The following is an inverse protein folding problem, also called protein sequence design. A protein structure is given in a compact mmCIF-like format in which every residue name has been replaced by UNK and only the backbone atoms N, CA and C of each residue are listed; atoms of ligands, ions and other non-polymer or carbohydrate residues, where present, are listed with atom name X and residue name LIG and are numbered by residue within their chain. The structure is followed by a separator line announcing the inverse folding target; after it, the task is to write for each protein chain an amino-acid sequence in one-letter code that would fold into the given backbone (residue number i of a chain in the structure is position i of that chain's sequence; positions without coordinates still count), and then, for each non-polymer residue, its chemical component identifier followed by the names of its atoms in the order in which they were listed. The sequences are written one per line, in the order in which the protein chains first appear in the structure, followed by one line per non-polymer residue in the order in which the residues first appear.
data_IF_221266710123
#
_entry.id   IF_221266710123
#
_cell.length_a   1.000
_cell.length_b   1.000
_cell.length_c   1.000
_cell.angle_alpha   90.00
_cell.angle_beta   90.00
_cell.angle_gamma   90.00
#
_symmetry.space_group_name_H-M   'P 1'
#
loop_
_entity.id
_entity.type
_entity.pdbx_description
1 polymer ?
#
# COMPACT_ATOMS: atom_id res chain seq x y z
N UNK A 1 -13.44 20.43 -29.71
CA UNK A 1 -13.37 20.32 -28.22
C UNK A 1 -12.82 18.86 -28.05
N UNK A 2 -12.63 19.25 -26.87
CA UNK A 2 -11.82 17.72 -25.68
C UNK A 2 -12.91 17.34 -24.89
N UNK A 3 -13.69 16.13 -25.21
CA UNK A 3 -14.67 15.74 -24.55
C UNK A 3 -13.99 15.07 -22.90
N UNK A 4 -14.82 16.08 -21.73
CA UNK A 4 -13.49 15.51 -20.74
C UNK A 4 -14.60 14.24 -20.45
N UNK A 5 -13.13 13.35 -19.45
CA UNK A 5 -13.83 12.26 -19.15
C UNK A 5 -14.43 12.90 -18.12
N UNK A 6 -15.69 11.53 -17.51
CA UNK A 6 -15.92 11.38 -16.48
C UNK A 6 -15.14 10.89 -15.23
N UNK A 7 -15.64 11.65 -14.33
CA UNK A 7 -15.31 11.17 -12.88
C UNK A 7 -15.06 9.88 -12.42
N UNK A 8 -13.78 9.46 -12.57
CA UNK A 8 -14.02 7.68 -12.07
C UNK A 8 -14.44 7.67 -10.75
N UNK A 9 -15.40 6.78 -10.53
CA UNK A 9 -16.53 6.42 -9.45
C UNK A 9 -15.57 5.41 -8.64
N UNK A 10 -15.32 6.19 -7.11
CA UNK A 10 -14.49 5.76 -5.93
C UNK A 10 -15.54 4.30 -5.70
N UNK A 11 -16.70 4.03 -5.75
CA UNK A 11 -16.95 2.45 -6.01
C UNK A 11 -16.68 1.46 -6.70
N UNK A 12 -15.54 1.75 -7.29
CA UNK A 12 -14.97 0.50 -8.15
C UNK A 12 -13.81 0.03 -7.59
N UNK A 13 -13.20 1.42 -7.13
CA UNK A 13 -12.29 0.59 -5.68
C UNK A 13 -12.67 -0.96 -4.73
N UNK A 14 -12.33 -2.18 -5.12
CA UNK A 14 -12.39 -3.29 -3.96
C UNK A 14 -11.86 -3.10 -2.91
N UNK A 15 -11.12 -2.75 -2.48
CA UNK A 15 -10.45 -2.60 -1.31
C UNK A 15 -8.70 -1.82 -1.29
N UNK A 16 -8.01 -2.27 -0.37
CA UNK A 16 -7.16 -1.29 -0.14
C UNK A 16 -5.80 -2.17 0.25
N UNK A 17 -4.59 -1.99 0.04
CA UNK A 17 -3.25 -2.02 0.58
C UNK A 17 -2.43 -1.23 0.88
N UNK A 18 -2.02 -1.46 2.26
CA UNK A 18 -0.91 -0.50 2.78
C UNK A 18 0.46 -1.74 2.59
N UNK A 19 1.42 -1.18 1.98
CA UNK A 19 2.41 -1.91 2.47
C UNK A 19 3.64 -0.81 2.84
N UNK A 20 4.16 -1.66 4.19
CA UNK A 20 4.99 -1.09 5.25
C UNK A 20 6.60 -1.42 5.23
N UNK A 21 7.30 -0.38 5.19
CA UNK A 21 8.47 -0.93 4.41
C UNK A 21 9.70 -0.63 5.73
N UNK A 22 10.90 -1.44 5.70
CA UNK A 22 11.38 -1.67 6.71
C UNK A 22 12.74 -1.80 5.97
N UNK A 23 13.73 -1.38 6.82
CA UNK A 23 15.43 -2.01 6.84
C UNK A 23 15.37 -3.21 7.96
N UNK A 24 16.00 -4.30 7.54
CA UNK A 24 15.45 -5.13 8.40
C UNK A 24 16.95 -5.12 9.77
N UNK A 25 18.09 -4.28 8.94
CA UNK A 25 18.96 -4.04 9.93
C UNK A 25 18.67 -3.13 11.10
N UNK A 26 17.67 -2.17 10.61
CA UNK A 26 17.74 -0.81 11.28
C UNK A 26 16.10 -0.73 11.85
N UNK A 27 14.92 -1.00 10.90
CA UNK A 27 13.47 -0.47 11.43
C UNK A 27 12.76 -1.95 11.77
N UNK A 28 13.39 -2.64 11.85
CA UNK A 28 12.51 -3.93 11.92
C UNK A 28 11.52 -4.24 12.83
N UNK A 29 12.21 -3.81 14.31
CA UNK A 29 11.65 -3.35 15.76
C UNK A 29 10.51 -2.61 15.10
N UNK A 30 10.51 -1.76 14.99
CA UNK A 30 9.42 -0.51 14.58
C UNK A 30 8.20 -1.16 14.00
N UNK A 31 8.77 -1.66 12.40
CA UNK A 31 7.84 -2.27 11.95
C UNK A 31 6.78 -3.46 12.86
N UNK A 32 7.59 -4.15 13.54
CA UNK A 32 7.14 -5.29 14.53
C UNK A 32 6.07 -4.66 15.19
N UNK A 33 6.48 -3.73 15.77
CA UNK A 33 5.39 -3.04 16.57
C UNK A 33 4.46 -2.40 16.05
N UNK A 34 4.73 -1.94 15.09
CA UNK A 34 3.31 -1.31 14.18
C UNK A 34 2.27 -2.47 13.48
N UNK A 35 2.93 -3.46 12.74
CA UNK A 35 2.17 -4.75 12.85
C UNK A 35 1.56 -5.15 13.84
N UNK A 36 1.63 -5.21 15.16
CA UNK A 36 0.97 -5.57 16.16
C UNK A 36 -0.43 -4.68 16.82
N UNK A 37 0.49 -3.27 16.36
CA UNK A 37 -0.70 -2.59 16.86
C UNK A 37 -2.07 -2.72 15.58
N UNK A 38 -1.74 -2.75 14.62
CA UNK A 38 -2.65 -3.14 13.49
C UNK A 38 -3.04 -4.28 13.67
N UNK A 39 -2.47 -5.15 14.20
CA UNK A 39 -3.54 -6.84 14.23
C UNK A 39 -3.91 -6.21 15.39
N UNK A 40 -4.30 -5.72 16.55
CA UNK A 40 -4.69 -5.66 17.65
C UNK A 40 -6.45 -4.69 17.78
N UNK A 41 -5.59 -3.39 16.68
CA UNK A 41 -6.58 -2.34 16.77
C UNK A 41 -7.52 -2.76 15.81
N UNK A 42 -7.35 -3.05 14.55
CA UNK A 42 -7.66 -3.27 12.79
C UNK A 42 -7.80 -5.42 13.07
N UNK A 43 -8.95 -5.37 13.42
CA UNK A 43 -9.08 -7.33 13.13
C UNK A 43 -9.48 -7.42 11.63
N UNK A 44 -10.37 -6.37 11.09
CA UNK A 44 -10.69 -6.09 9.75
C UNK A 44 -9.73 -6.37 8.76
N UNK A 45 -8.41 -5.95 9.05
CA UNK A 45 -7.01 -6.22 8.57
C UNK A 45 -6.58 -7.38 8.41
N UNK A 46 -6.58 -7.56 6.83
CA UNK A 46 -4.97 -8.97 6.76
C UNK A 46 -4.17 -8.58 6.74
N UNK A 47 -3.01 -9.37 7.80
CA UNK A 47 -1.45 -8.89 7.85
C UNK A 47 -0.89 -10.04 6.83
N UNK A 48 -0.25 -9.56 5.68
CA UNK A 48 0.28 -10.78 4.91
C UNK A 48 1.92 -11.25 5.66
N UNK A 49 2.75 -11.71 4.58
CA UNK A 49 4.03 -12.01 5.53
C UNK A 49 4.92 -11.45 5.66
N UNK A 50 5.96 -11.35 6.07
CA UNK A 50 7.42 -10.93 6.00
C UNK A 50 7.58 -11.08 4.83
N UNK A 51 8.46 -9.45 4.22
CA UNK A 51 9.12 -9.95 3.02
C UNK A 51 10.40 -9.54 3.31
N UNK A 52 10.97 -10.05 4.17
CA UNK A 52 12.53 -9.60 3.74
C UNK A 52 13.61 -9.61 2.33
N UNK A 53 13.69 -10.10 2.07
CA UNK A 53 14.05 -10.53 0.66
C UNK A 53 13.00 -9.60 0.23
N UNK A 54 13.05 -8.65 -1.40
CA UNK A 54 12.69 -8.10 -1.86
C UNK A 54 11.79 -8.58 -2.88
N UNK A 55 10.72 -8.08 -3.33
CA UNK A 55 9.49 -9.16 -3.82
C UNK A 55 8.35 -7.25 -4.45
N UNK A 56 8.08 -8.27 -6.11
CA UNK A 56 7.45 -7.28 -6.76
C UNK A 56 8.00 -6.07 -7.13
N UNK A 57 7.43 -4.81 -7.35
CA UNK A 57 7.49 -3.70 -7.51
C UNK A 57 8.84 -2.89 -6.15
N UNK A 58 8.58 -3.41 -5.46
CA UNK A 58 9.01 -2.65 -3.80
C UNK A 58 10.47 -2.93 -3.62
N UNK A 59 11.00 -1.78 -3.31
CA UNK A 59 12.58 -1.34 -3.52
C UNK A 59 13.35 -2.34 -2.16
N UNK A 60 11.72 -2.00 -1.50
CA UNK A 60 12.86 -2.45 0.08
C UNK A 60 12.31 -3.71 0.78
N UNK A 61 12.25 -3.97 1.79
CA UNK A 61 11.51 -5.18 2.83
C UNK A 61 10.49 -4.42 2.92
N UNK A 62 9.29 -4.72 3.22
CA UNK A 62 7.86 -4.64 3.54
C UNK A 62 6.94 -5.70 4.24
N UNK A 63 5.90 -5.70 4.70
CA UNK A 63 4.59 -6.58 5.08
C UNK A 63 3.51 -5.53 4.00
N UNK A 64 2.71 -6.65 3.88
CA UNK A 64 1.23 -5.88 2.96
C UNK A 64 0.32 -5.86 4.30
N UNK A 65 -0.71 -4.97 4.48
CA UNK A 65 -2.30 -4.88 5.14
C UNK A 65 -3.05 -4.59 4.24
N UNK A 66 -3.97 -5.70 3.96
CA UNK A 66 -4.87 -5.88 2.70
C UNK A 66 -5.76 -5.10 4.17
N UNK A 67 -6.68 -4.32 3.38
CA UNK A 67 -8.21 -3.78 4.35
C UNK A 67 -9.09 -3.75 3.21
N UNK A 68 -11.01 -3.77 4.06
CA UNK A 68 -12.09 -3.30 3.07
C UNK A 68 -11.57 -1.57 3.11
N UNK A 69 -12.55 -1.31 2.15
CA UNK A 69 -12.87 0.35 1.91
C UNK A 69 -13.22 0.82 2.81
N UNK A 70 -14.37 0.29 3.88
CA UNK A 70 -14.60 1.11 5.08
C UNK A 70 -13.49 1.25 6.35
N UNK A 71 -12.84 0.70 6.28
CA UNK A 71 -11.76 0.78 7.07
C UNK A 71 -10.92 1.78 6.29
N UNK A 72 -10.52 2.63 5.24
CA UNK A 72 -9.84 3.40 5.12
C UNK A 72 -9.80 4.93 6.08
N UNK A 73 -11.27 5.51 6.14
CA UNK A 73 -11.11 6.93 7.22
C UNK A 73 -10.39 6.82 8.28
N UNK A 74 -10.42 5.44 8.84
CA UNK A 74 -9.46 5.24 10.30
C UNK A 74 -8.56 4.66 9.92
N UNK A 75 -8.12 4.02 9.21
CA UNK A 75 -6.87 3.64 9.60
C UNK A 75 -5.76 4.50 8.87
N UNK A 76 -6.38 5.08 7.72
CA UNK A 76 -5.42 6.20 7.02
C UNK A 76 -4.73 7.24 7.87
N UNK A 77 -5.77 7.51 9.17
CA UNK A 77 -5.37 9.29 9.97
C UNK A 77 -4.70 7.84 10.63
N UNK A 78 -4.65 7.06 11.10
CA UNK A 78 -4.40 6.59 12.65
C UNK A 78 -2.50 6.00 11.76
N UNK A 79 -2.62 5.71 10.77
CA UNK A 79 -1.16 5.46 9.83
C UNK A 79 -0.66 6.57 10.21
N UNK A 80 -1.15 7.88 9.61
CA UNK A 80 -0.31 8.64 9.42
C UNK A 80 0.14 9.35 11.22
N UNK A 81 -0.33 9.04 11.99
CA UNK A 81 0.05 9.40 13.64
C UNK A 81 1.03 8.73 14.23
N UNK A 82 0.46 6.92 13.60
CA UNK A 82 1.50 6.04 14.28
C UNK A 82 2.60 5.14 13.37
N UNK A 83 2.48 5.29 12.31
CA UNK A 83 3.75 4.78 11.51
C UNK A 83 5.11 4.64 12.18
N UNK A 84 5.32 5.26 13.09
CA UNK A 84 6.59 5.38 13.58
C UNK A 84 7.79 6.04 12.92
N UNK A 85 7.82 7.25 11.81
CA UNK A 85 8.44 6.96 10.75
C UNK A 85 8.82 5.92 9.63
N UNK A 86 8.00 5.37 9.59
CA UNK A 86 8.07 4.29 8.60
C UNK A 86 7.41 4.68 7.15
N UNK A 87 7.94 4.50 6.21
CA UNK A 87 7.69 4.92 5.05
C UNK A 87 6.11 3.56 4.53
N UNK A 88 5.15 3.94 4.16
CA UNK A 88 3.84 3.42 4.13
C UNK A 88 3.35 3.68 2.57
N UNK A 89 3.18 2.72 1.97
CA UNK A 89 2.25 3.14 0.01
C UNK A 89 1.10 2.53 0.49
N UNK A 90 0.06 2.91 0.20
CA UNK A 90 -0.98 2.99 0.49
C UNK A 90 -1.48 3.35 -1.17
N UNK A 91 -2.13 2.06 -1.87
CA UNK A 91 -2.97 1.92 -2.79
C UNK A 91 -4.23 1.35 -2.78
N UNK A 92 -4.84 1.58 -3.72
CA UNK A 92 -6.60 0.80 -4.29
C UNK A 92 -6.57 -0.47 -4.85
N UNK A 93 -7.37 -1.10 -4.76
CA UNK A 93 -7.63 -2.53 -5.70
C UNK A 93 -8.32 -2.48 -6.72
N UNK A 94 -8.14 -1.56 -7.88
CA UNK A 94 -8.94 -1.62 -9.09
C UNK A 94 -9.29 -2.54 -10.44
N UNK A 95 -8.11 -3.12 -9.98
CA UNK A 95 -7.70 -4.08 -11.19
C UNK A 95 -6.76 -4.06 -12.33
N UNK A 96 -5.64 -3.00 -11.75
CA UNK A 96 -4.86 -2.21 -12.92
C UNK A 96 -3.84 -1.99 -11.79
N UNK A 97 -2.73 -3.26 -11.66
CA UNK A 97 -1.55 -2.98 -10.50
C UNK A 97 -1.02 -2.07 -10.88
N UNK A 98 -0.56 -1.91 -12.44
CA UNK A 98 0.38 -0.71 -12.40
C UNK A 98 -0.16 0.57 -11.95
N UNK A 99 -1.55 0.99 -12.38
CA UNK A 99 -2.47 2.42 -12.39
C UNK A 99 -1.99 2.26 -10.61
N UNK A 100 -2.59 1.32 -9.76
CA UNK A 100 -2.87 1.17 -8.58
C UNK A 100 -1.71 1.41 -7.53
N UNK A 101 -0.26 1.13 -8.26
CA UNK A 101 0.87 0.93 -7.53
C UNK A 101 1.58 2.46 -7.89
N UNK A 102 1.20 3.55 -9.22
CA UNK A 102 1.54 4.72 -9.54
C UNK A 102 0.64 5.74 -9.46
N UNK A 103 -0.27 5.51 -10.40
CA UNK A 103 -0.72 7.42 -10.61
C UNK A 103 -2.21 7.58 -9.22
N UNK A 104 -2.93 6.11 -8.67
CA UNK A 104 -3.73 6.05 -7.75
C UNK A 104 -2.95 5.95 -6.28
N UNK A 105 -1.51 6.02 -5.69
CA UNK A 105 -0.78 5.65 -4.91
C UNK A 105 -0.72 7.14 -4.06
N UNK A 106 -1.03 6.30 -2.33
CA UNK A 106 -0.70 7.87 -1.24
C UNK A 106 0.20 7.55 -0.92
N UNK A 107 1.70 8.07 -0.73
CA UNK A 107 2.60 8.12 0.39
C UNK A 107 3.01 8.49 1.79
N UNK A 108 2.75 7.62 2.84
CA UNK A 108 3.05 8.13 4.05
C UNK A 108 4.68 8.12 4.19
N UNK A 109 4.97 8.97 4.53
CA UNK A 109 7.10 9.82 4.88
C UNK A 109 7.11 10.03 3.11
N UNK A 110 8.23 9.26 2.35
CA UNK A 110 9.01 9.38 1.41
C UNK A 110 8.87 8.54 0.16
N UNK A 111 8.60 9.19 -0.95
CA UNK A 111 7.82 8.19 -2.22
C UNK A 111 9.15 7.26 -2.28
N UNK A 112 9.10 6.20 -2.40
CA UNK A 112 10.16 5.18 -2.84
C UNK A 112 9.86 5.04 -4.26
N UNK A 113 11.15 5.08 -4.83
CA UNK A 113 10.98 4.42 -6.53
C UNK A 113 10.91 2.79 -6.90
N UNK A 114 9.42 2.93 -6.93
CA UNK A 114 8.95 1.26 -6.90
C UNK A 114 9.65 0.72 -8.58
N UNK A 115 9.76 -0.44 -8.65
CA UNK A 115 10.00 -0.82 -10.01
C UNK A 115 8.94 -1.12 -10.62
N UNK A 116 7.73 -0.43 -11.31
CA UNK A 116 6.83 -0.33 -11.62
C UNK A 116 6.91 -1.15 -12.89
N UNK A 117 7.85 -1.78 -13.62
CA UNK A 117 8.06 -2.66 -14.98
C UNK A 117 7.02 -3.92 -14.71
N UNK A 118 7.68 -4.16 -13.28
CA UNK A 118 7.01 -5.47 -12.96
C UNK A 118 5.75 -6.18 -13.04
N UNK A 119 4.89 -4.57 -12.84
CA UNK A 119 3.44 -4.38 -12.61
C UNK A 119 3.20 -4.36 -14.16
N UNK A 120 3.61 -4.31 -15.47
CA UNK A 120 3.12 -3.48 -16.37
C UNK A 120 2.56 -5.15 -16.99
N UNK A 121 1.22 -4.70 -17.80
CA UNK A 121 0.99 -6.31 -18.29
C UNK A 121 1.94 -6.04 -20.15
N UNK A 122 1.93 -7.83 -19.89
CA UNK A 122 2.28 -7.93 -21.15
C UNK A 122 0.79 -7.59 -22.52
N UNK A 123 1.27 -6.74 -23.53
CA UNK A 123 0.05 -6.80 -23.89
C UNK A 123 -0.71 -7.89 -24.93
N UNK A 124 -1.86 -7.48 -24.87
CA UNK A 124 -2.55 -8.72 -25.51
C UNK A 124 -2.71 -8.65 -26.69
N UNK A 125 -2.81 -10.18 -27.25
CA UNK A 125 -2.52 -10.35 -28.78
C UNK A 125 -4.39 -10.23 -29.41
#
# INVERSE_FOLDING_TARGET
MRDEAAAADPGTIKGYHAHVYYDPASSRDRAERLRSRIAADFPEATLGRWHDALVGPHPQSMYQVAFPRALFATLLPWLMLNRDGLTVLVHPETGDDYTDHSAHAVWLGAMLPLRLEVLRRTPRE
#
